data_IF_235606169425
#
_entry.id   IF_235606169425
#
_cell.length_a   1.000
_cell.length_b   1.000
_cell.length_c   1.000
_cell.angle_alpha   90.00
_cell.angle_beta   90.00
_cell.angle_gamma   90.00
#
_symmetry.space_group_name_H-M   'P 1'
#
loop_
_entity.id
_entity.type
_entity.pdbx_description
1 polymer ?
#
# COMPACT_ATOMS: atom_id res chain seq x y z
N UNK A 1 40.31 37.06 23.27
CA UNK A 1 39.05 36.35 23.74
C UNK A 1 37.76 37.05 23.12
N UNK A 2 37.26 36.41 21.84
CA UNK A 2 36.19 36.48 21.39
C UNK A 2 35.77 35.95 20.07
N UNK A 3 36.13 34.41 19.82
CA UNK A 3 35.78 33.83 18.42
C UNK A 3 34.79 32.93 18.79
N UNK A 4 34.39 32.16 20.20
CA UNK A 4 33.87 31.12 20.34
C UNK A 4 31.96 30.93 20.32
N UNK A 5 31.66 32.22 20.37
CA UNK A 5 30.31 32.38 20.39
C UNK A 5 29.39 32.25 19.11
N UNK A 6 29.71 32.42 17.93
CA UNK A 6 29.20 32.31 16.90
C UNK A 6 29.41 30.74 16.17
N UNK A 7 29.65 29.75 16.64
CA UNK A 7 29.57 28.60 16.10
C UNK A 7 28.28 27.74 16.40
N UNK A 8 27.54 28.24 17.79
CA UNK A 8 26.25 27.61 18.23
C UNK A 8 25.19 27.76 17.82
N UNK A 9 24.91 28.39 16.68
CA UNK A 9 23.63 29.14 16.24
C UNK A 9 23.05 28.31 14.71
N UNK A 10 24.01 27.03 14.60
CA UNK A 10 23.84 26.43 13.16
C UNK A 10 23.35 25.15 13.28
N UNK A 11 23.28 24.64 14.51
CA UNK A 11 22.22 23.69 14.90
C UNK A 11 20.89 23.77 14.37
N UNK A 12 20.65 24.11 13.16
CA UNK A 12 19.00 24.45 12.73
C UNK A 12 18.62 22.79 12.98
N UNK A 13 17.54 22.68 14.13
CA UNK A 13 16.80 21.59 14.12
C UNK A 13 16.17 21.04 13.24
N UNK A 14 16.92 20.10 12.17
CA UNK A 14 16.13 18.96 11.55
C UNK A 14 15.34 18.11 12.25
N UNK A 15 14.19 18.93 12.33
CA UNK A 15 12.77 18.04 12.55
C UNK A 15 12.90 17.16 12.01
N UNK A 16 12.67 15.88 12.34
CA UNK A 16 12.64 14.90 11.29
C UNK A 16 11.16 14.38 10.95
N UNK A 17 11.27 15.25 9.43
CA UNK A 17 9.53 15.72 8.80
C UNK A 17 9.28 14.07 9.18
N UNK A 18 8.17 13.61 9.62
CA UNK A 18 7.20 12.41 9.56
C UNK A 18 6.39 12.58 8.38
N UNK A 19 6.79 11.13 8.36
CA UNK A 19 6.43 10.69 6.84
C UNK A 19 5.22 9.87 7.05
N UNK A 20 4.35 10.42 6.91
CA UNK A 20 3.14 10.39 6.92
C UNK A 20 2.47 9.02 6.24
N UNK A 21 2.93 9.10 5.10
CA UNK A 21 2.37 8.12 3.70
C UNK A 21 2.20 6.67 4.20
N UNK A 22 3.19 6.50 4.81
CA UNK A 22 3.10 4.57 5.06
C UNK A 22 1.78 4.69 5.80
N UNK A 23 2.03 5.20 7.56
CA UNK A 23 0.55 5.04 8.49
C UNK A 23 -0.96 5.24 7.18
N UNK A 24 -0.97 6.28 6.66
CA UNK A 24 -1.87 6.63 6.02
C UNK A 24 -2.42 5.85 4.84
N UNK A 25 -1.81 5.42 4.31
CA UNK A 25 -1.97 3.91 2.89
C UNK A 25 -1.90 2.83 3.93
N UNK A 26 -1.17 2.42 4.57
CA UNK A 26 -1.64 1.48 5.69
C UNK A 26 -2.83 1.31 5.89
N UNK A 27 -3.41 2.46 7.08
CA UNK A 27 -4.76 2.59 7.53
C UNK A 27 -6.19 2.17 6.60
N UNK A 28 -5.79 3.27 5.17
CA UNK A 28 -6.32 3.08 4.30
C UNK A 28 -6.58 1.09 3.89
N UNK A 29 -5.48 0.67 3.29
CA UNK A 29 -5.13 -0.72 2.97
C UNK A 29 -6.18 -1.82 4.36
N UNK A 30 -5.61 -1.94 5.57
CA UNK A 30 -6.46 -2.47 6.48
C UNK A 30 -8.07 -1.96 6.56
N UNK A 31 -8.81 -0.85 6.06
CA UNK A 31 -9.98 -0.12 6.16
C UNK A 31 -10.63 -1.00 4.61
N UNK A 32 -9.98 -1.25 3.86
CA UNK A 32 -9.95 -1.87 2.61
C UNK A 32 -10.02 -3.88 2.94
N UNK A 33 -9.47 -4.41 3.62
CA UNK A 33 -9.48 -5.73 3.90
C UNK A 33 -11.05 -5.82 4.22
N UNK A 34 -11.12 -5.15 5.86
CA UNK A 34 -12.24 -4.77 6.39
C UNK A 34 -13.63 -4.74 5.19
N UNK A 35 -13.16 -3.90 4.51
CA UNK A 35 -14.86 -4.19 3.46
C UNK A 35 -14.92 -5.41 2.63
N UNK A 36 -14.13 -6.05 2.06
CA UNK A 36 -13.79 -6.97 1.16
C UNK A 36 -14.50 -8.20 2.37
N UNK A 37 -14.33 -8.39 3.60
CA UNK A 37 -14.75 -8.83 4.76
C UNK A 37 -16.36 -9.09 4.85
N UNK A 38 -16.67 -7.35 4.42
CA UNK A 38 -18.37 -7.06 4.90
C UNK A 38 -19.04 -7.42 3.21
N UNK A 39 -18.07 -7.38 2.20
CA UNK A 39 -18.67 -8.05 0.92
C UNK A 39 -19.01 -9.61 1.36
N UNK A 40 -18.08 -10.27 1.43
CA UNK A 40 -18.41 -11.67 1.43
C UNK A 40 -19.55 -12.00 2.73
N UNK A 41 -19.52 -11.26 3.74
CA UNK A 41 -20.83 -11.31 4.78
C UNK A 41 -22.14 -11.10 4.28
N UNK A 42 -22.29 -10.06 3.25
CA UNK A 42 -22.85 -9.64 2.98
C UNK A 42 -23.86 -10.39 1.38
N UNK A 43 -23.04 -10.47 0.55
CA UNK A 43 -23.32 -11.31 -1.03
C UNK A 43 -21.71 -11.19 -1.52
N UNK A 44 -21.13 -12.27 -1.53
CA UNK A 44 -19.87 -12.61 -2.45
C UNK A 44 -19.96 -12.79 -3.79
N UNK A 45 -21.84 -12.63 -4.43
CA UNK A 45 -22.14 -12.59 -5.42
C UNK A 45 -21.78 -11.34 -6.25
N UNK A 46 -21.61 -10.42 -5.57
CA UNK A 46 -21.29 -9.01 -5.56
C UNK A 46 -19.58 -8.54 -6.62
N UNK A 47 -18.77 -9.50 -6.57
CA UNK A 47 -17.95 -9.19 -7.38
C UNK A 47 -18.02 -10.03 -8.90
N UNK A 48 -19.14 -10.35 -9.24
CA UNK A 48 -19.34 -11.01 -10.46
C UNK A 48 -18.90 -10.32 -11.85
N UNK A 49 -19.20 -9.20 -11.25
CA UNK A 49 -19.34 -7.80 -12.35
C UNK A 49 -17.90 -7.05 -12.39
N UNK A 50 -17.05 -7.18 -11.38
CA UNK A 50 -15.98 -6.92 -11.54
C UNK A 50 -15.22 -6.73 -12.63
N UNK A 51 -14.62 -7.66 -13.36
CA UNK A 51 -13.98 -8.32 -14.27
C UNK A 51 -14.73 -7.73 -15.80
N UNK A 52 -16.02 -7.23 -15.74
CA UNK A 52 -16.42 -7.00 -16.76
C UNK A 52 -16.33 -6.11 -17.98
N UNK A 53 -15.24 -5.06 -17.12
CA UNK A 53 -14.43 -3.93 -18.74
C UNK A 53 -13.08 -4.60 -19.00
N UNK A 54 -12.87 -5.61 -18.29
CA UNK A 54 -11.50 -6.72 -18.13
C UNK A 54 -11.57 -6.52 -20.04
N UNK A 55 -10.01 -5.98 -20.62
CA UNK A 55 -9.36 -5.59 -22.02
C UNK A 55 -9.14 -6.79 -22.10
N UNK A 56 -8.67 -8.04 -21.49
CA UNK A 56 -7.79 -9.50 -21.78
C UNK A 56 -8.72 -10.17 -21.43
N UNK A 57 -9.05 -11.09 -22.15
CA UNK A 57 -9.75 -12.25 -22.24
C UNK A 57 -9.70 -13.32 -21.07
N UNK A 58 -8.43 -13.62 -20.91
CA UNK A 58 -7.55 -14.41 -19.94
C UNK A 58 -8.05 -13.53 -18.26
N UNK A 59 -8.17 -12.68 -18.21
CA UNK A 59 -8.53 -12.20 -17.18
C UNK A 59 -10.18 -12.22 -17.29
N UNK A 60 -10.80 -12.02 -18.06
CA UNK A 60 -12.03 -12.32 -18.06
C UNK A 60 -12.65 -13.87 -17.57
N UNK A 61 -12.09 -14.73 -18.40
CA UNK A 61 -12.23 -15.98 -17.92
C UNK A 61 -11.61 -16.31 -16.79
N UNK A 62 -10.59 -16.41 -16.57
CA UNK A 62 -10.04 -16.46 -14.64
C UNK A 62 -10.83 -15.76 -13.60
N UNK A 63 -11.49 -14.67 -14.15
CA UNK A 63 -11.70 -14.29 -12.72
C UNK A 63 -13.57 -15.19 -13.05
N UNK A 64 -14.26 -15.44 -14.38
CA UNK A 64 -15.44 -15.91 -14.18
C UNK A 64 -15.54 -17.61 -13.67
N UNK A 65 -14.04 -18.57 -14.14
CA UNK A 65 -14.33 -19.95 -13.65
C UNK A 65 -13.19 -20.27 -12.87
N UNK A 66 -12.14 -19.01 -12.41
CA UNK A 66 -11.73 -19.54 -10.92
C UNK A 66 -12.05 -18.45 -10.10
N UNK A 67 -12.28 -17.46 -9.95
CA UNK A 67 -12.29 -16.27 -8.67
C UNK A 67 -14.37 -16.58 -8.15
N UNK A 68 -15.17 -16.60 -9.18
CA UNK A 68 -16.66 -16.91 -9.15
C UNK A 68 -16.69 -18.66 -8.91
N UNK A 69 -15.82 -19.31 -9.36
CA UNK A 69 -16.37 -20.52 -8.69
C UNK A 69 -15.99 -20.56 -6.79
N UNK A 70 -15.35 -19.67 -6.38
CA UNK A 70 -15.34 -19.75 -4.70
C UNK A 70 -15.48 -18.48 -4.31
N UNK A 71 -16.22 -17.19 -4.64
CA UNK A 71 -16.14 -15.74 -4.33
C UNK A 71 -15.59 -15.90 -3.21
N UNK A 72 -16.85 -16.59 -2.28
CA UNK A 72 -16.34 -15.91 -0.61
C UNK A 72 -14.76 -16.40 -0.40
N UNK A 73 -14.14 -17.20 -0.84
CA UNK A 73 -12.84 -17.71 -0.30
C UNK A 73 -12.00 -16.31 -1.16
N UNK A 74 -12.06 -16.22 -2.48
CA UNK A 74 -11.36 -15.60 -3.28
C UNK A 74 -11.34 -13.73 -2.73
N UNK A 75 -12.80 -13.62 -2.02
CA UNK A 75 -12.50 -12.30 -1.34
C UNK A 75 -12.18 -12.53 0.15
N UNK A 76 -12.40 -13.51 1.17
CA UNK A 76 -11.16 -13.24 1.81
C UNK A 76 -9.80 -13.30 1.59
N UNK A 77 -8.99 -13.95 0.38
CA UNK A 77 -7.63 -13.81 0.31
C UNK A 77 -7.30 -13.02 -0.18
N UNK A 78 -8.64 -11.73 -0.74
CA UNK A 78 -7.80 -10.26 -0.89
C UNK A 78 -8.29 -9.18 0.49
N UNK A 79 -9.20 -9.50 1.22
CA UNK A 79 -8.92 -8.75 2.37
C UNK A 79 -7.94 -9.43 3.10
N UNK A 80 -7.81 -10.49 3.79
CA UNK A 80 -6.27 -11.02 4.05
C UNK A 80 -4.83 -10.25 3.67
N UNK A 81 -5.06 -10.06 2.07
CA UNK A 81 -3.65 -9.46 1.17
C UNK A 81 -3.71 -8.39 2.01
N UNK A 82 -4.83 -7.24 1.71
CA UNK A 82 -4.57 -5.90 1.65
C UNK A 82 -4.37 -5.73 3.34
N UNK A 83 -4.77 -6.89 4.24
CA UNK A 83 -4.49 -6.40 5.74
C UNK A 83 -2.78 -6.44 5.82
N UNK A 84 -2.57 -7.41 5.54
CA UNK A 84 -1.03 -7.92 5.65
C UNK A 84 -0.22 -6.20 5.10
N UNK A 85 -0.60 -6.17 3.57
CA UNK A 85 -0.07 -4.69 2.92
C UNK A 85 -0.46 -3.82 4.03
N UNK A 86 -1.40 -3.61 4.71
CA UNK A 86 -1.60 -2.52 6.00
C UNK A 86 -0.63 -2.53 6.62
N UNK A 87 -0.71 -3.79 7.12
CA UNK A 87 0.01 -4.28 8.29
C UNK A 87 1.55 -3.76 8.24
N UNK A 88 2.43 -4.08 6.90
CA UNK A 88 3.92 -4.37 6.80
C UNK A 88 4.01 -2.43 6.64
N UNK A 89 2.98 -1.77 6.14
CA UNK A 89 3.11 -0.65 6.23
C UNK A 89 3.28 0.08 7.33
N UNK A 90 2.20 -0.45 8.04
CA UNK A 90 2.35 -0.01 9.45
C UNK A 90 3.59 -0.19 10.49
N UNK A 91 3.96 -1.11 10.57
CA UNK A 91 5.23 -2.25 11.00
C UNK A 91 6.15 -0.67 10.76
N UNK A 92 6.61 0.24 9.77
CA UNK A 92 8.10 0.92 9.33
C UNK A 92 8.97 0.08 9.16
N UNK A 93 10.26 0.38 8.77
CA UNK A 93 11.57 -0.34 8.58
C UNK A 93 11.25 -1.03 6.76
N UNK A 94 11.83 -2.21 7.29
CA UNK A 94 12.07 -3.19 6.14
C UNK A 94 11.11 -3.96 5.41
N UNK A 95 9.50 -4.21 6.84
CA UNK A 95 8.56 -4.41 6.46
C UNK A 95 8.02 -3.22 5.32
N UNK A 96 8.16 -2.01 5.94
CA UNK A 96 7.41 -1.15 5.12
C UNK A 96 7.60 -1.15 3.44
N UNK A 97 9.32 -1.47 3.44
CA UNK A 97 9.50 -1.67 1.95
C UNK A 97 8.57 -2.57 1.39
N UNK A 98 8.00 -4.09 1.60
CA UNK A 98 7.53 -4.90 1.24
C UNK A 98 6.20 -4.07 0.76
N UNK A 99 5.62 -3.57 1.83
CA UNK A 99 4.28 -3.20 1.90
C UNK A 99 4.13 -2.18 0.54
N UNK A 100 4.78 -1.23 0.51
CA UNK A 100 5.51 -0.27 -0.83
C UNK A 100 5.32 -1.06 -1.80
N UNK A 101 6.21 -1.97 -2.18
CA UNK A 101 5.93 -2.77 -3.10
C UNK A 101 4.93 -3.79 -3.73
N UNK A 102 4.19 -3.85 -2.49
CA UNK A 102 3.11 -5.00 -2.84
C UNK A 102 1.99 -4.01 -2.87
N UNK A 103 1.68 -2.87 -2.64
CA UNK A 103 0.00 -1.91 -2.99
C UNK A 103 0.38 -1.33 -4.11
N UNK A 104 1.56 -1.26 -4.56
CA UNK A 104 1.92 -0.43 -5.85
C UNK A 104 1.74 -1.78 -7.02
N UNK A 105 2.36 -2.76 -6.66
CA UNK A 105 1.86 -4.30 -7.65
C UNK A 105 0.73 -4.35 -7.55
N UNK A 106 0.23 -4.39 -6.36
CA UNK A 106 -1.72 -4.76 -6.38
C UNK A 106 -2.17 -3.50 -7.21
N UNK A 107 -2.12 -1.89 -6.62
CA UNK A 107 -2.74 -1.02 -8.18
C UNK A 107 -2.48 -1.26 -9.78
N UNK A 108 -1.21 -2.03 -9.42
CA UNK A 108 -0.56 -2.36 -11.18
C UNK A 108 -1.34 -3.25 -11.88
N UNK A 109 -1.63 -4.45 -10.61
CA UNK A 109 -2.09 -5.71 -11.39
C UNK A 109 -4.02 -5.30 -11.42
N UNK A 110 -4.40 -4.50 -10.44
CA UNK A 110 -5.66 -3.81 -11.11
C UNK A 110 -6.06 -3.40 -12.41
N UNK A 111 -5.04 -2.77 -12.69
CA UNK A 111 -4.93 -2.50 -14.59
C UNK A 111 -6.05 -3.11 -15.39
N UNK A 112 -5.01 -4.44 -15.07
CA UNK A 112 -6.04 -5.48 -16.63
C UNK A 112 -7.30 -5.77 -16.19
N UNK A 113 -8.02 -4.95 -15.23
CA UNK A 113 -9.63 -4.99 -15.18
C UNK A 113 -9.78 -4.20 -15.92
N UNK A 114 -9.40 -3.33 -16.80
CA UNK A 114 -9.65 -2.26 -17.89
C UNK A 114 -10.25 -0.82 -17.22
N UNK A 115 -10.54 -0.27 -18.18
CA UNK A 115 -10.90 1.02 -17.97
C UNK A 115 -11.76 1.59 -16.65
N UNK A 116 -12.94 0.86 -16.20
CA UNK A 116 -13.56 0.87 -14.97
C UNK A 116 -12.71 1.10 -13.72
N UNK A 117 -11.83 0.07 -13.70
CA UNK A 117 -11.00 0.05 -12.91
C UNK A 117 -9.58 1.25 -12.98
N UNK A 118 -8.91 1.87 -13.72
CA UNK A 118 -8.19 2.86 -13.99
C UNK A 118 -8.51 3.99 -13.46
N UNK A 119 -9.48 4.49 -13.56
CA UNK A 119 -10.39 6.06 -13.16
C UNK A 119 -9.92 5.81 -11.55
N UNK A 120 -9.44 4.37 -10.85
CA UNK A 120 -9.20 4.55 -9.64
C UNK A 120 -7.62 4.52 -9.56
N UNK A 121 -6.68 3.65 -9.89
CA UNK A 121 -5.75 3.03 -10.00
C UNK A 121 -4.84 4.27 -10.45
N UNK A 122 -4.95 4.39 -11.45
CA UNK A 122 -4.01 5.89 -11.84
C UNK A 122 -3.84 6.35 -11.17
N UNK A 123 -5.27 7.53 -10.11
CA UNK A 123 -4.87 8.50 -9.35
C UNK A 123 -4.20 7.92 -8.13
N UNK A 124 -4.45 6.70 -7.80
CA UNK A 124 -4.16 6.01 -6.50
C UNK A 124 -2.66 5.95 -6.51
N UNK A 125 -1.81 5.38 -7.67
CA UNK A 125 -0.90 5.10 -8.27
C UNK A 125 0.17 6.51 -8.00
N UNK A 126 -0.59 7.46 -8.65
CA UNK A 126 -0.03 8.99 -8.86
C UNK A 126 0.16 9.33 -7.28
N UNK A 127 -0.40 9.07 -6.45
CA UNK A 127 -0.14 9.05 -4.87
C UNK A 127 0.69 8.47 -4.04
N UNK A 128 0.46 6.87 -4.75
CA UNK A 128 1.32 6.10 -4.05
C UNK A 128 2.86 5.93 -4.39
N UNK A 129 2.96 6.10 -5.56
CA UNK A 129 4.36 6.35 -5.81
C UNK A 129 5.33 7.53 -5.58
N UNK A 130 5.14 8.83 -5.19
CA UNK A 130 5.64 9.50 -4.58
C UNK A 130 5.78 9.07 -3.21
N UNK A 131 4.65 8.68 -2.35
CA UNK A 131 4.77 8.44 -0.96
C UNK A 131 5.92 7.65 -1.09
N UNK A 132 5.70 6.13 -1.50
CA UNK A 132 6.66 5.19 -1.57
C UNK A 132 8.16 6.11 -1.53
N UNK A 133 8.57 6.69 -2.89
CA UNK A 133 10.06 7.25 -3.04
C UNK A 133 9.92 8.03 -1.79
N UNK A 134 9.31 8.81 -1.49
CA UNK A 134 9.43 10.16 -0.38
C UNK A 134 10.32 9.43 1.11
N UNK A 135 9.21 7.77 1.33
CA UNK A 135 9.40 6.96 2.58
C UNK A 135 10.80 6.24 2.82
N UNK A 136 11.03 6.00 1.24
CA UNK A 136 11.99 5.02 1.13
C UNK A 136 13.48 4.69 1.74
N UNK A 137 14.05 6.54 2.23
CA UNK A 137 15.74 6.95 2.43
C UNK A 137 14.93 6.37 4.28
N UNK A 138 14.08 7.00 4.58
CA UNK A 138 13.97 6.73 5.97
C UNK A 138 13.94 4.91 6.55
N UNK A 139 13.43 4.31 5.75
CA UNK A 139 13.09 2.87 5.76
C UNK A 139 14.33 2.16 6.05
N UNK A 140 15.27 2.27 5.55
CA UNK A 140 16.68 1.91 5.40
C UNK A 140 18.21 2.41 6.54
N UNK A 141 17.15 2.99 7.63
CA UNK A 141 18.25 4.07 8.17
C UNK A 141 18.58 3.52 9.96
N UNK A 142 17.20 2.09 10.02
CA UNK A 142 17.33 1.77 11.60
C UNK A 142 18.10 1.06 12.25
N UNK A 143 19.49 0.61 11.31
CA UNK A 143 20.39 -0.41 12.02
C UNK A 143 21.67 0.31 12.19
N UNK A 144 22.27 1.62 12.00
CA UNK A 144 23.21 2.23 11.90
C UNK A 144 23.59 2.78 13.69
N UNK A 145 22.77 2.98 14.64
CA UNK A 145 22.37 3.12 15.83
C UNK A 145 23.18 3.01 17.03
N UNK A 146 22.96 1.23 17.02
CA UNK A 146 23.57 0.56 17.94
C UNK A 146 24.98 -0.40 18.40
N UNK A 147 25.91 0.17 17.53
CA UNK A 147 27.08 -0.29 17.48
C UNK A 147 28.29 0.70 18.07
N UNK A 148 27.43 1.94 19.05
CA UNK A 148 28.64 2.33 19.90
C UNK A 148 28.34 2.48 21.46
N UNK A 149 28.49 1.43 22.12
CA UNK A 149 28.75 1.50 23.56
C UNK A 149 29.82 0.03 23.56
#
# INVERSE_FOLDING_TARGET
MTSTTLARHEQATHSPRRHWGGPVVGGFYLSMGGVHVGIVAADPQLYRHFADSALLDFVRSGWSEVFMAAPAVWGLCLALGETVLGVLLLTGGRPARLGWVGVIAFQVLLMLFGWGVWLWSIPALAVLVPCAVADWPALGRWHSGQNLT
#
